data_IF_016294586475
#
_entry.id   IF_016294586475
#
_cell.length_a   1.000
_cell.length_b   1.000
_cell.length_c   1.000
_cell.angle_alpha   90.00
_cell.angle_beta   90.00
_cell.angle_gamma   90.00
#
_symmetry.space_group_name_H-M   'P 1'
#
loop_
_entity.id
_entity.type
_entity.pdbx_description
1 polymer ?
#
# COMPACT_ATOMS: atom_id res chain seq x y z
N UNK A 1 -3.52 3.10 17.03
CA UNK A 1 -2.35 2.96 16.11
C UNK A 1 -1.85 3.76 14.74
N UNK A 2 -1.07 3.58 14.12
CA UNK A 2 -0.87 4.72 12.99
C UNK A 2 -0.49 3.13 12.14
N UNK A 3 -1.10 3.08 10.61
CA UNK A 3 -1.25 2.42 9.69
C UNK A 3 -0.86 2.74 8.33
N UNK A 4 0.72 2.89 8.41
CA UNK A 4 1.57 4.14 7.18
C UNK A 4 1.69 2.59 5.52
N UNK A 5 1.01 3.22 4.95
CA UNK A 5 1.13 2.91 3.25
C UNK A 5 1.66 3.38 2.52
N UNK A 6 3.25 3.31 1.98
CA UNK A 6 4.07 3.76 1.45
C UNK A 6 4.45 3.01 0.36
N UNK A 7 4.21 3.81 -1.26
CA UNK A 7 4.44 3.04 -2.43
C UNK A 7 5.66 4.16 -2.74
N UNK A 8 6.87 3.56 -3.28
CA UNK A 8 7.89 4.35 -3.59
C UNK A 8 7.99 3.53 -4.84
N UNK A 9 8.18 4.56 -5.71
CA UNK A 9 8.54 4.39 -7.00
C UNK A 9 9.81 3.13 -7.20
N UNK A 10 10.30 2.48 -8.22
CA UNK A 10 11.45 1.81 -8.55
C UNK A 10 12.44 2.74 -9.45
N UNK A 11 14.01 2.44 -9.05
CA UNK A 11 14.63 3.09 -9.19
C UNK A 11 15.14 3.15 -11.04
N UNK A 12 14.46 1.92 -11.89
CA UNK A 12 14.80 2.04 -12.66
C UNK A 12 13.94 1.68 -13.96
N UNK A 13 12.67 0.80 -13.06
CA UNK A 13 11.56 0.49 -13.83
C UNK A 13 10.35 1.31 -13.41
N UNK A 14 9.90 1.83 -14.39
CA UNK A 14 8.53 2.64 -14.30
C UNK A 14 7.38 1.79 -14.19
N UNK A 15 7.08 0.66 -14.32
CA UNK A 15 6.33 -0.44 -14.14
C UNK A 15 6.46 -1.65 -12.78
N UNK A 16 7.21 -0.43 -11.99
CA UNK A 16 7.46 -1.64 -10.73
C UNK A 16 7.42 -0.47 -9.65
N UNK A 17 7.04 -0.58 -8.02
CA UNK A 17 7.47 0.14 -6.73
C UNK A 17 7.56 -0.87 -5.88
N UNK A 18 8.04 0.09 -4.90
CA UNK A 18 8.41 -1.08 -4.06
C UNK A 18 6.99 -0.34 -2.99
N UNK A 19 6.37 -1.58 -2.10
CA UNK A 19 5.31 -1.23 -0.78
C UNK A 19 5.58 -1.84 -0.14
N UNK A 20 5.61 -0.61 0.88
CA UNK A 20 6.39 -0.84 2.36
C UNK A 20 5.10 -0.52 3.30
N UNK A 21 4.60 -1.22 4.15
CA UNK A 21 3.87 -1.20 5.57
C UNK A 21 4.23 -0.95 6.44
N UNK A 22 3.92 -0.04 7.73
CA UNK A 22 4.73 -0.63 8.98
C UNK A 22 3.37 0.34 10.14
N UNK A 23 2.92 -1.20 11.02
CA UNK A 23 2.06 -0.77 12.22
C UNK A 23 2.73 0.00 13.43
N UNK A 24 2.20 0.71 13.54
CA UNK A 24 2.83 1.87 14.57
C UNK A 24 2.06 1.80 15.97
N UNK A 25 1.64 1.24 17.33
CA UNK A 25 0.95 1.28 17.75
C UNK A 25 1.63 1.92 19.31
N UNK A 26 0.53 1.48 20.33
CA UNK A 26 1.20 1.84 21.55
C UNK A 26 0.47 0.48 22.40
N UNK A 27 1.69 -0.23 23.17
CA UNK A 27 1.21 -1.11 24.09
C UNK A 27 0.14 -0.61 25.03
N UNK A 28 -0.42 -1.68 25.22
CA UNK A 28 -1.97 -1.63 26.65
C UNK A 28 -1.40 -2.85 27.18
N UNK A 29 -1.51 -2.97 28.50
CA UNK A 29 -1.31 -4.25 29.14
C UNK A 29 -2.86 -4.76 29.65
N UNK A 30 -3.41 -5.27 28.48
CA UNK A 30 -4.70 -5.59 28.57
C UNK A 30 -4.70 -6.78 27.20
N UNK A 31 -5.04 -8.11 27.33
CA UNK A 31 -4.86 -9.12 26.69
C UNK A 31 -5.88 -9.38 25.77
N UNK A 32 -6.79 -8.42 25.99
CA UNK A 32 -8.04 -8.13 25.20
C UNK A 32 -7.69 -6.92 24.03
N UNK A 33 -6.60 -6.03 23.95
CA UNK A 33 -6.59 -5.03 23.04
C UNK A 33 -5.54 -5.44 22.37
N UNK A 34 -5.58 -5.56 20.84
CA UNK A 34 -4.95 -5.17 20.19
C UNK A 34 -5.23 -4.22 18.66
N UNK A 35 -4.03 -4.08 18.09
CA UNK A 35 -4.47 -3.38 16.82
C UNK A 35 -5.96 -3.80 15.58
N UNK A 36 -6.47 -3.25 15.40
CA UNK A 36 -7.45 -3.72 13.81
C UNK A 36 -6.48 -5.12 13.17
N UNK A 37 -7.73 -5.73 12.65
CA UNK A 37 -7.20 -7.00 12.07
C UNK A 37 -6.30 -6.54 10.79
N UNK A 38 -6.92 -5.27 10.11
CA UNK A 38 -6.90 -4.81 9.03
C UNK A 38 -5.21 -4.40 8.82
N UNK A 39 -4.25 -4.08 9.97
CA UNK A 39 -3.32 -3.23 10.42
C UNK A 39 -2.38 -4.26 9.58
N UNK A 40 -2.76 -5.84 9.66
CA UNK A 40 -1.95 -6.65 9.45
C UNK A 40 -0.78 -7.34 10.71
N UNK A 41 -0.68 -7.23 11.50
CA UNK A 41 0.23 -7.53 12.73
C UNK A 41 -0.19 -9.17 12.73
N UNK A 42 1.25 -9.69 12.79
CA UNK A 42 1.46 -11.34 12.76
C UNK A 42 1.05 -12.23 14.19
N UNK A 43 0.23 -13.40 14.33
CA UNK A 43 -0.18 -13.83 15.39
C UNK A 43 1.54 -14.20 15.93
N UNK A 44 1.37 -13.81 17.28
CA UNK A 44 2.15 -13.88 18.17
C UNK A 44 3.72 -13.51 17.99
N UNK A 45 3.84 -11.92 17.44
CA UNK A 45 4.68 -10.85 17.70
C UNK A 45 4.23 -10.31 18.82
N UNK A 46 5.93 -9.87 19.15
CA UNK A 46 5.89 -8.74 20.56
C UNK A 46 5.12 -7.78 20.37
N UNK A 47 4.12 -7.29 21.25
CA UNK A 47 3.03 -6.28 21.18
C UNK A 47 3.49 -5.09 21.78
N UNK A 48 5.01 -5.57 23.22
CA UNK A 48 5.09 -4.78 24.35
C UNK A 48 6.15 -3.96 23.90
N UNK A 49 7.02 -4.09 22.83
CA UNK A 49 7.97 -3.63 21.95
C UNK A 49 9.22 -3.40 22.72
N UNK A 50 9.35 -4.77 23.63
CA UNK A 50 10.42 -4.94 24.42
C UNK A 50 11.87 -5.45 23.10
N UNK A 51 10.79 -6.30 21.83
CA UNK A 51 11.80 -7.04 20.63
C UNK A 51 11.56 -5.70 19.63
N UNK A 52 12.14 -5.87 18.86
CA UNK A 52 11.91 -4.85 17.56
C UNK A 52 11.94 -5.86 16.60
N UNK A 53 10.57 -6.17 15.77
CA UNK A 53 10.37 -6.74 14.52
C UNK A 53 11.78 -6.94 13.70
N UNK A 54 12.28 -7.82 13.22
CA UNK A 54 12.86 -7.97 11.73
C UNK A 54 12.20 -7.08 10.91
N UNK A 55 13.05 -6.62 9.74
CA UNK A 55 12.01 -6.06 8.70
C UNK A 55 12.13 -7.35 7.24
N UNK A 56 10.67 -7.70 6.82
CA UNK A 56 10.65 -8.62 5.93
C UNK A 56 10.54 -8.05 4.83
N UNK A 57 11.14 -9.17 3.30
CA UNK A 57 11.29 -8.93 2.16
C UNK A 57 10.80 -9.57 1.42
N UNK A 58 9.73 -9.44 0.60
CA UNK A 58 9.49 -10.54 -0.31
C UNK A 58 9.31 -9.53 -1.67
N UNK A 59 9.54 -10.60 -2.65
CA UNK A 59 9.10 -10.30 -3.89
C UNK A 59 8.00 -10.36 -4.63
N UNK A 60 7.32 -9.78 -5.51
CA UNK A 60 6.20 -9.84 -6.10
C UNK A 60 5.60 -10.96 -6.68
N UNK A 61 6.22 -12.25 -6.86
CA UNK A 61 5.49 -13.15 -6.66
C UNK A 61 5.13 -14.23 -5.42
N UNK A 62 6.01 -13.95 -4.47
CA UNK A 62 5.51 -14.36 -3.08
C UNK A 62 4.21 -13.69 -2.26
N UNK A 63 3.60 -14.31 -1.50
CA UNK A 63 2.22 -13.88 -1.06
C UNK A 63 2.75 -13.13 0.24
N UNK A 64 2.83 -12.20 0.60
CA UNK A 64 3.60 -10.87 1.86
C UNK A 64 2.49 -11.56 2.88
N UNK A 65 1.72 -11.91 3.38
CA UNK A 65 0.38 -12.27 4.23
C UNK A 65 0.31 -10.51 4.52
N UNK A 66 -0.14 -9.90 4.04
CA UNK A 66 0.02 -8.25 4.53
C UNK A 66 -1.67 -8.13 5.27
N UNK A 67 -2.17 -9.69 5.84
CA UNK A 67 -3.68 -9.07 5.83
C UNK A 67 -4.91 -9.56 4.69
N UNK A 68 -5.86 -9.69 4.84
CA UNK A 68 -7.34 -10.08 4.06
C UNK A 68 -7.42 -8.85 2.99
N UNK A 69 -7.12 -7.80 3.42
CA UNK A 69 -7.76 -6.59 2.79
C UNK A 69 -6.43 -5.84 1.69
N UNK A 70 -5.52 -5.91 1.89
CA UNK A 70 -4.41 -5.47 1.69
C UNK A 70 -4.27 -6.86 0.38
N UNK A 71 -3.68 -7.67 0.58
CA UNK A 71 -3.66 -9.16 -0.24
C UNK A 71 -4.75 -8.75 -1.37
N UNK A 72 -5.85 -8.43 -0.81
CA UNK A 72 -6.43 -7.82 -1.98
C UNK A 72 -6.13 -7.18 -3.31
N UNK A 73 -5.83 -5.95 -2.64
CA UNK A 73 -5.49 -4.93 -3.89
C UNK A 73 -4.12 -4.92 -4.38
N UNK A 74 -3.10 -5.89 -3.43
CA UNK A 74 -2.39 -6.30 -4.43
C UNK A 74 -2.44 -7.08 -5.56
N UNK A 75 -2.89 -8.32 -4.81
CA UNK A 75 -3.50 -9.28 -6.45
C UNK A 75 -4.41 -8.41 -7.13
N UNK A 76 -4.78 -6.94 -7.10
CA UNK A 76 -5.63 -6.50 -8.08
C UNK A 76 -4.89 -5.55 -9.04
N UNK A 77 -4.01 -4.85 -8.13
CA UNK A 77 -2.95 -3.98 -8.97
C UNK A 77 -2.21 -4.33 -10.60
N UNK A 78 -1.71 -5.82 -10.40
CA UNK A 78 -1.00 -6.35 -11.72
C UNK A 78 -2.27 -6.43 -12.61
N UNK A 79 -3.50 -7.00 -12.51
CA UNK A 79 -4.39 -6.76 -13.51
C UNK A 79 -4.85 -5.42 -14.34
N UNK A 80 -5.34 -4.40 -13.12
CA UNK A 80 -4.91 -2.81 -13.39
C UNK A 80 -4.16 -2.60 -14.26
N UNK A 81 -3.20 -2.57 -13.95
CA UNK A 81 -1.73 -1.80 -14.77
C UNK A 81 -1.83 -2.53 -16.46
N UNK A 82 -2.28 -4.26 -16.43
CA UNK A 82 -2.64 -4.62 -17.91
C UNK A 82 -3.68 -3.96 -18.70
N UNK A 83 -4.83 -3.88 -18.21
CA UNK A 83 -5.87 -3.25 -18.48
C UNK A 83 -5.69 -1.70 -19.09
N UNK A 84 -4.79 -0.75 -17.97
CA UNK A 84 -4.24 0.20 -18.28
C UNK A 84 -3.50 0.58 -19.79
N UNK A 85 -2.78 -0.56 -20.11
CA UNK A 85 -2.07 -0.57 -21.17
C UNK A 85 -2.76 -1.16 -22.69
N UNK A 86 -4.05 -1.65 -22.79
CA UNK A 86 -4.50 -1.64 -23.58
C UNK A 86 -5.00 -0.59 -24.32
N UNK A 87 -4.73 -0.63 -25.61
CA UNK A 87 -4.85 0.12 -26.64
C UNK A 87 -6.70 0.76 -27.01
N UNK A 88 -7.42 0.23 -26.33
CA UNK A 88 -8.67 0.53 -25.92
C UNK A 88 -9.39 1.37 -24.95
N UNK A 89 -7.69 1.43 -23.76
CA UNK A 89 -8.19 2.59 -22.58
C UNK A 89 -8.01 3.59 -22.81
N UNK A 90 -9.03 4.67 -23.13
CA UNK A 90 -8.84 6.27 -23.51
C UNK A 90 -8.43 6.86 -21.78
N UNK A 91 -8.65 6.41 -21.21
CA UNK A 91 -8.61 7.01 -19.55
C UNK A 91 -9.70 6.06 -18.22
N UNK A 92 -9.27 6.74 -17.08
CA UNK A 92 -10.15 6.52 -15.79
C UNK A 92 -11.36 6.80 -16.04
N UNK A 93 -12.49 6.52 -15.95
CA UNK A 93 -13.93 7.13 -15.42
C UNK A 93 -14.54 7.08 -14.22
N UNK A 94 -14.39 8.25 -13.58
CA UNK A 94 -14.12 8.78 -12.36
C UNK A 94 -15.74 8.72 -11.33
N UNK A 95 -16.04 8.34 -10.58
CA UNK A 95 -16.81 8.09 -9.35
C UNK A 95 -16.36 9.55 -9.04
N UNK A 96 -17.88 9.80 -7.87
CA UNK A 96 -17.84 11.18 -7.01
C UNK A 96 -16.87 10.71 -5.81
N UNK A 97 -17.07 9.51 -5.54
CA UNK A 97 -15.78 9.19 -4.33
C UNK A 97 -14.47 9.53 -4.88
N UNK A 98 -13.93 9.68 -6.40
CA UNK A 98 -12.45 9.55 -6.41
C UNK A 98 -11.66 11.00 -6.76
N UNK A 99 -12.68 11.97 -5.87
CA UNK A 99 -11.74 13.29 -6.38
C UNK A 99 -10.16 13.17 -6.07
N UNK A 100 -9.47 12.24 -4.86
CA UNK A 100 -8.59 12.18 -4.52
C UNK A 100 -7.83 11.98 -5.34
N UNK A 101 -8.00 10.82 -6.27
CA UNK A 101 -7.52 10.31 -7.01
C UNK A 101 -6.85 10.96 -8.53
N UNK A 102 -8.52 11.70 -8.94
CA UNK A 102 -8.62 13.01 -9.98
C UNK A 102 -7.58 14.42 -9.30
N UNK A 103 -7.54 14.61 -8.05
CA UNK A 103 -6.63 15.45 -7.51
C UNK A 103 -4.86 15.00 -8.04
N UNK A 104 -4.65 13.80 -7.47
CA UNK A 104 -3.68 13.04 -7.54
C UNK A 104 -3.25 13.25 -8.89
N UNK A 105 -3.57 12.64 -9.97
CA UNK A 105 -3.29 12.79 -11.60
C UNK A 105 -3.06 13.85 -11.90
N UNK A 106 -3.76 15.02 -11.43
CA UNK A 106 -3.99 16.92 -11.88
C UNK A 106 -2.29 17.11 -10.92
N UNK A 107 -2.05 16.95 -10.11
CA UNK A 107 -0.99 17.42 -9.56
C UNK A 107 0.48 16.67 -10.17
N UNK A 108 0.34 15.29 -10.45
CA UNK A 108 1.39 14.80 -11.23
C UNK A 108 1.58 15.60 -12.94
N UNK A 109 0.54 15.85 -13.61
CA UNK A 109 0.61 16.44 -14.74
C UNK A 109 1.06 17.76 -14.62
N UNK A 110 1.12 18.59 -13.83
CA UNK A 110 1.24 19.98 -13.42
C UNK A 110 3.29 19.63 -12.78
N UNK A 111 3.58 18.79 -12.27
CA UNK A 111 4.73 18.43 -12.06
C UNK A 111 5.99 17.76 -13.35
N UNK A 112 4.94 17.07 -13.71
CA UNK A 112 5.65 17.27 -15.46
C UNK A 112 5.69 17.89 -16.45
N UNK A 113 5.01 19.08 -16.08
CA UNK A 113 4.61 20.21 -17.19
C UNK A 113 5.54 20.97 -16.30
N UNK A 114 6.02 20.94 -15.42
CA UNK A 114 6.97 22.25 -14.43
C UNK A 114 6.01 23.22 -13.92
N UNK A 115 4.95 23.01 -13.94
CA UNK A 115 3.71 24.38 -13.52
C UNK A 115 3.70 24.75 -11.97
N UNK A 116 5.36 24.08 -11.15
CA UNK A 116 5.65 24.15 -9.82
C UNK A 116 7.07 24.42 -10.06
#
# INVERSE_FOLDING_TARGET
GVFLMRFVPHATDPEKFYYDTMTMFRYVDDPSYTVPGWMGLPEGMDVTGAIRPEIEHFSAEMDADLGEVLNQDVDLIASVQQGVKSRGFNGPLWCEQEDRIRHLHREIDRYMDQDK
#
